data_IF_948658610396
#
_entry.id   IF_948658610396
#
_cell.length_a   1.000
_cell.length_b   1.000
_cell.length_c   1.000
_cell.angle_alpha   90.00
_cell.angle_beta   90.00
_cell.angle_gamma   90.00
#
_symmetry.space_group_name_H-M   'P 1'
#
loop_
_entity.id
_entity.type
_entity.pdbx_description
1 polymer ?
#
# COMPACT_ATOMS: atom_id res chain seq x y z
N UNK A 1 -10.93 -3.30 -0.88
CA UNK A 1 -10.91 -4.03 -2.28
C UNK A 1 -12.14 -3.80 -2.52
N UNK A 2 -13.25 -4.84 -1.99
CA UNK A 2 -14.46 -4.83 -2.71
C UNK A 2 -15.60 -3.62 -2.75
N UNK A 3 -15.13 -2.85 -1.66
CA UNK A 3 -15.99 -1.60 -1.91
C UNK A 3 -15.65 -0.61 -3.23
N UNK A 4 -14.49 -0.66 -3.26
CA UNK A 4 -13.85 0.45 -4.46
C UNK A 4 -13.88 -0.54 -5.92
N UNK A 5 -14.14 -1.41 -5.82
CA UNK A 5 -13.87 -2.82 -6.95
C UNK A 5 -12.24 -3.05 -7.41
N UNK A 6 -11.27 -2.68 -6.46
CA UNK A 6 -9.80 -3.08 -6.96
C UNK A 6 -10.08 -4.65 -6.88
N UNK A 7 -9.43 -4.78 -7.96
CA UNK A 7 -8.80 -5.76 -8.15
C UNK A 7 -6.92 -5.84 -8.57
N UNK A 8 -6.28 -6.54 -7.50
CA UNK A 8 -4.62 -6.52 -8.21
C UNK A 8 -4.21 -7.81 -8.07
N UNK A 9 -4.26 -8.37 -9.01
CA UNK A 9 -4.21 -9.80 -9.43
C UNK A 9 -2.59 -10.39 -8.85
N UNK A 10 -1.53 -9.81 -8.39
CA UNK A 10 -0.32 -9.70 -8.32
C UNK A 10 0.02 -8.38 -7.00
N UNK A 11 0.46 -9.10 -5.69
CA UNK A 11 0.74 -8.57 -4.63
C UNK A 11 2.19 -8.94 -3.98
N UNK A 12 3.66 -8.38 -4.12
CA UNK A 12 4.67 -9.12 -3.91
C UNK A 12 5.55 -7.82 -2.73
N UNK A 13 6.55 -8.67 -2.54
CA UNK A 13 7.80 -7.47 -1.74
C UNK A 13 8.01 -7.14 -2.74
N UNK A 14 8.39 -5.80 -2.80
CA UNK A 14 9.78 -5.26 -3.45
C UNK A 14 10.83 -5.43 -3.17
N UNK A 15 11.49 -5.48 -4.22
CA UNK A 15 13.26 -5.47 -3.92
C UNK A 15 13.87 -4.06 -3.70
N UNK A 16 14.11 -4.24 -2.23
CA UNK A 16 15.03 -2.75 -1.86
C UNK A 16 16.16 -2.31 -2.72
N UNK A 17 16.68 -2.83 -3.52
CA UNK A 17 17.40 -2.59 -4.64
C UNK A 17 17.22 -1.84 -5.60
N UNK A 18 16.01 -2.30 -5.95
CA UNK A 18 15.44 -1.41 -7.53
C UNK A 18 15.01 -0.79 -7.61
N UNK A 19 14.33 0.13 -6.47
CA UNK A 19 13.89 1.05 -6.09
C UNK A 19 13.93 2.12 -5.23
N UNK A 20 15.24 2.47 -5.37
CA UNK A 20 15.51 3.48 -4.22
C UNK A 20 16.27 4.77 -4.80
N UNK A 21 15.93 5.52 -5.77
CA UNK A 21 16.35 7.03 -5.94
C UNK A 21 16.62 7.59 -4.41
N UNK A 22 18.04 8.04 -4.74
CA UNK A 22 18.67 9.31 -2.93
C UNK A 22 17.76 9.80 -2.75
N UNK A 23 16.43 10.21 -3.00
CA UNK A 23 15.39 11.53 -2.92
C UNK A 23 14.02 11.23 -2.39
N UNK A 24 14.12 9.66 -2.83
CA UNK A 24 12.43 8.99 -2.38
C UNK A 24 12.88 8.01 -2.11
N UNK A 25 12.54 7.47 -0.22
CA UNK A 25 12.45 6.14 -0.56
C UNK A 25 11.23 5.90 -0.27
N UNK A 26 11.36 5.15 -1.31
CA UNK A 26 9.74 4.31 -2.05
C UNK A 26 9.56 3.26 -1.29
N UNK A 27 8.08 3.43 -0.81
CA UNK A 27 7.70 2.01 0.37
C UNK A 27 7.06 1.58 -0.21
N UNK A 28 6.63 1.83 -1.41
CA UNK A 28 5.59 0.99 -2.04
C UNK A 28 5.66 1.06 -3.90
N UNK A 29 4.94 0.35 -4.57
CA UNK A 29 4.90 0.93 -6.28
C UNK A 29 3.90 0.17 -6.92
N UNK A 30 2.89 1.26 -7.32
CA UNK A 30 1.46 0.13 -8.11
C UNK A 30 2.18 0.69 -10.00
N UNK A 31 2.01 -0.50 -10.41
CA UNK A 31 2.16 -0.91 -11.93
C UNK A 31 0.80 -1.23 -12.49
N UNK A 32 0.97 -0.27 -13.64
CA UNK A 32 -0.67 -0.41 -14.65
C UNK A 32 -1.58 -0.58 -13.86
N UNK A 33 -2.16 0.84 -12.84
CA UNK A 33 -3.10 0.79 -12.11
C UNK A 33 -3.99 -0.13 -11.48
N UNK A 34 -2.72 -0.83 -10.51
CA UNK A 34 -3.18 -2.48 -9.75
C UNK A 34 -3.22 -3.51 -10.63
N UNK A 35 -2.21 -3.51 -11.34
CA UNK A 35 -1.73 -5.23 -12.27
C UNK A 35 -0.70 -5.44 -10.85
N UNK A 36 -0.09 -4.99 -10.77
CA UNK A 36 0.82 -5.39 -9.62
C UNK A 36 1.01 -4.11 -8.45
N UNK A 37 1.52 -4.62 -7.73
CA UNK A 37 1.26 -3.72 -6.37
C UNK A 37 2.54 -4.45 -5.74
N UNK A 38 3.39 -3.71 -5.18
CA UNK A 38 4.84 -4.16 -4.62
C UNK A 38 5.11 -3.64 -3.53
N UNK A 39 5.50 -4.03 -2.24
CA UNK A 39 5.36 -3.37 -0.89
C UNK A 39 6.53 -3.65 -0.39
N UNK A 40 7.36 -2.38 0.06
CA UNK A 40 8.94 -2.28 1.42
C UNK A 40 8.26 -3.51 2.19
N UNK A 41 8.44 -4.28 2.62
CA UNK A 41 8.51 -4.97 3.91
C UNK A 41 9.59 -4.90 4.60
N UNK A 42 10.79 -4.98 4.33
CA UNK A 42 12.00 -5.00 5.07
C UNK A 42 12.55 -3.22 5.51
N UNK A 43 13.58 -3.17 6.65
CA UNK A 43 13.61 -1.84 7.19
C UNK A 43 14.94 -1.55 6.41
N UNK A 44 15.50 -0.39 6.43
CA UNK A 44 16.49 -0.33 5.43
C UNK A 44 17.57 -0.74 5.70
N UNK A 45 17.79 -1.60 7.22
CA UNK A 45 19.02 -2.12 7.26
C UNK A 45 19.37 -3.55 6.95
N UNK A 46 17.60 -3.70 6.72
CA UNK A 46 17.46 -5.64 6.57
C UNK A 46 17.78 -6.61 7.50
N UNK A 47 17.67 -6.05 9.04
CA UNK A 47 17.51 -6.31 9.83
C UNK A 47 16.37 -6.10 10.62
N UNK A 48 15.19 -6.44 9.91
CA UNK A 48 13.51 -6.25 10.45
C UNK A 48 12.97 -6.04 9.24
N UNK A 49 11.24 -6.09 9.67
CA UNK A 49 10.33 -6.18 8.98
C UNK A 49 9.67 -4.66 9.66
N UNK A 50 8.90 -3.86 8.83
CA UNK A 50 8.53 -2.56 8.83
C UNK A 50 7.04 -2.76 9.69
N UNK A 51 7.00 -2.15 10.47
CA UNK A 51 5.25 -2.67 11.07
C UNK A 51 4.22 -2.12 10.52
N UNK A 52 3.34 -3.61 10.94
CA UNK A 52 2.04 -3.69 10.36
C UNK A 52 1.64 -2.26 9.74
N UNK A 53 1.30 -1.20 10.53
CA UNK A 53 0.46 -0.13 10.17
C UNK A 53 1.02 0.55 9.53
N UNK A 54 2.57 0.54 8.98
CA UNK A 54 3.30 1.41 7.88
C UNK A 54 2.99 0.50 6.73
N UNK A 55 2.73 -0.71 7.01
CA UNK A 55 2.67 -1.69 5.75
C UNK A 55 1.31 -1.37 4.90
N UNK A 56 0.56 -1.00 5.88
CA UNK A 56 -1.07 -1.07 5.74
C UNK A 56 -1.18 0.44 5.25
N UNK A 57 -0.71 1.18 5.62
CA UNK A 57 -0.62 2.68 4.64
C UNK A 57 -0.21 2.74 3.63
N UNK A 58 1.00 2.02 3.45
CA UNK A 58 1.60 2.20 2.02
C UNK A 58 0.88 1.70 0.96
N UNK A 59 0.10 -0.04 1.39
CA UNK A 59 -0.66 -0.47 0.78
C UNK A 59 -2.19 0.62 0.35
N UNK A 60 -2.59 0.95 1.41
CA UNK A 60 -4.02 2.26 0.91
C UNK A 60 -3.12 2.98 -0.04
N UNK A 61 -2.45 3.76 -0.03
CA UNK A 61 -1.71 4.27 -1.00
C UNK A 61 -1.54 3.80 -2.71
N UNK A 62 -0.94 3.30 -2.59
CA UNK A 62 -1.05 1.91 -4.01
C UNK A 62 -2.30 1.71 -4.51
N UNK A 63 -3.19 1.29 -3.37
CA UNK A 63 -4.54 1.49 -4.02
C UNK A 63 -5.09 2.93 -4.60
N UNK A 64 -4.71 3.44 -4.07
CA UNK A 64 -5.26 5.18 -4.57
C UNK A 64 -4.76 5.15 -6.10
N UNK A 65 -3.24 4.47 -5.91
CA UNK A 65 -2.70 4.53 -7.57
C UNK A 65 -3.35 3.98 -8.87
N UNK A 66 -4.69 3.12 -8.27
CA UNK A 66 -5.52 2.36 -9.63
C UNK A 66 -6.38 3.20 -9.95
N UNK A 67 -6.46 4.64 -8.88
CA UNK A 67 -7.45 5.65 -9.98
C UNK A 67 -6.52 7.06 -10.31
N UNK A 68 -5.61 7.41 -9.34
CA UNK A 68 -5.06 8.43 -9.58
C UNK A 68 -3.55 8.32 -9.98
N UNK A 69 -2.76 8.89 -10.57
CA UNK A 69 -1.74 8.64 -10.89
C UNK A 69 -0.77 9.89 -10.12
N UNK A 70 -1.33 10.81 -10.27
CA UNK A 70 -0.35 12.66 -9.47
C UNK A 70 -0.92 12.25 -8.03
N UNK A 71 -0.19 12.65 -7.35
CA UNK A 71 -0.37 12.87 -5.82
C UNK A 71 -1.13 14.63 -5.43
N UNK A 72 -2.29 14.43 -6.71
CA UNK A 72 -3.23 15.63 -6.14
C UNK A 72 -3.94 15.41 -5.30
N UNK A 73 -4.70 16.09 -5.09
CA UNK A 73 -6.08 16.55 -4.22
C UNK A 73 -6.54 15.29 -4.13
N UNK A 74 -7.11 15.01 -4.97
CA UNK A 74 -8.31 13.62 -5.82
C UNK A 74 -7.44 12.65 -4.97
N UNK A 75 -6.40 12.19 -5.26
CA UNK A 75 -5.72 11.16 -4.78
C UNK A 75 -5.39 11.27 -3.09
N UNK A 76 -4.64 12.61 -2.38
CA UNK A 76 -4.89 11.99 -0.93
C UNK A 76 -6.27 12.21 -0.34
N UNK A 77 -7.13 12.78 -0.91
CA UNK A 77 -8.61 12.73 -0.46
C UNK A 77 -9.07 10.77 -0.52
N UNK A 78 -8.36 10.17 -1.43
CA UNK A 78 -9.30 9.12 -2.12
C UNK A 78 -8.19 8.03 -0.93
N UNK A 79 -6.76 8.57 -0.93
CA UNK A 79 -6.20 7.69 0.08
C UNK A 79 -6.76 7.72 1.82
N UNK A 80 -6.95 8.72 1.98
CA UNK A 80 -7.38 9.09 3.22
C UNK A 80 -8.64 8.59 3.56
N UNK A 81 -9.38 8.78 2.58
CA UNK A 81 -11.05 7.67 2.49
C UNK A 81 -10.79 5.86 2.91
N UNK A 82 -9.84 5.67 1.69
CA UNK A 82 -9.09 3.98 1.94
C UNK A 82 -9.01 4.24 3.60
N UNK A 83 -7.88 4.53 4.07
CA UNK A 83 -7.16 4.49 5.60
C UNK A 83 -8.35 4.47 6.28
N UNK A 84 -9.49 5.29 6.22
CA UNK A 84 -10.41 5.54 6.97
C UNK A 84 -11.65 4.36 7.15
N UNK A 85 -11.16 3.69 5.95
CA UNK A 85 -12.74 2.28 5.79
C UNK A 85 -11.83 1.46 6.36
N UNK A 86 -10.35 1.11 6.30
CA UNK A 86 -9.40 0.29 6.58
C UNK A 86 -9.47 0.01 7.98
N UNK A 87 -9.49 1.20 8.54
CA UNK A 87 -9.22 1.29 9.82
C UNK A 87 -10.65 0.84 10.97
N UNK A 88 -11.70 1.42 10.06
CA UNK A 88 -13.32 0.59 10.32
C UNK A 88 -13.40 -0.56 10.23
N UNK A 89 -12.89 -1.16 9.16
CA UNK A 89 -12.95 -2.65 9.06
C UNK A 89 -11.73 -3.15 10.02
N UNK A 90 -11.24 -3.03 10.78
CA UNK A 90 -10.26 -3.64 11.60
C UNK A 90 -10.13 -3.43 12.86
N UNK A 91 -11.28 -2.88 13.57
CA UNK A 91 -11.43 -2.94 15.54
C UNK A 91 -12.93 -4.06 15.10
N UNK A 92 -13.25 -4.65 14.20
CA UNK A 92 -14.45 -5.30 14.50
C UNK A 92 -14.05 -7.21 13.84
N UNK A 93 -13.22 -7.66 13.10
CA UNK A 93 -13.13 -8.93 12.25
C UNK A 93 -11.71 -8.99 11.59
N UNK A 94 -10.63 -9.53 12.05
CA UNK A 94 -9.40 -9.82 11.34
C UNK A 94 -8.23 -10.63 12.62
N UNK A 95 -8.94 -10.67 13.66
CA UNK A 95 -8.43 -11.86 15.04
C UNK A 95 -8.67 -12.84 14.39
N UNK A 96 -7.77 -13.83 13.93
CA UNK A 96 -7.85 -15.43 13.38
C UNK A 96 -8.70 -15.92 13.38
N UNK A 97 -9.36 -16.21 11.81
CA UNK A 97 -10.08 -17.00 11.70
C UNK A 97 -8.69 -18.88 12.15
N UNK A 98 -9.31 -19.17 13.46
CA UNK A 98 -8.89 -20.60 13.61
C UNK A 98 -8.35 -21.47 12.10
#
# INVERSE_FOLDING_TARGET
MHKHRFSVPLLTEMNPAEHTTTESRTLGLNRNKGEVIELRLRTDAYDGYRDYRTIRKTLCHELAHCVHSEHDRDFWDLTAQIEREVERADWKGAGGRR
#
